data_IF_282248568087
#
_entry.id   IF_282248568087
#
_cell.length_a   1.000
_cell.length_b   1.000
_cell.length_c   1.000
_cell.angle_alpha   90.00
_cell.angle_beta   90.00
_cell.angle_gamma   90.00
#
_symmetry.space_group_name_H-M   'P 1'
#
loop_
_entity.id
_entity.type
_entity.pdbx_description
1 polymer ?
#
# COMPACT_ATOMS: atom_id res chain seq x y z
N UNK A 1 -6.67 14.58 -18.36
CA UNK A 1 -7.54 14.68 -16.96
C UNK A 1 -7.59 15.81 -16.31
N UNK A 2 -7.78 17.10 -15.62
CA UNK A 2 -7.63 18.07 -15.49
C UNK A 2 -6.71 18.74 -14.55
N UNK A 3 -5.50 19.73 -14.84
CA UNK A 3 -4.58 20.39 -14.13
C UNK A 3 -4.24 20.51 -13.03
N UNK A 4 -5.09 20.74 -12.10
CA UNK A 4 -5.90 21.09 -11.02
C UNK A 4 -5.65 20.02 -10.07
N UNK A 5 -4.28 19.91 -9.57
CA UNK A 5 -4.00 18.75 -8.40
C UNK A 5 -4.90 19.27 -6.95
N UNK A 6 -5.84 19.07 -7.00
CA UNK A 6 -6.39 18.90 -5.56
C UNK A 6 -5.88 18.65 -4.50
N UNK A 7 -4.27 19.36 -4.18
CA UNK A 7 -3.67 18.79 -3.14
C UNK A 7 -3.90 18.81 -1.50
N UNK A 8 -3.68 17.82 -0.83
CA UNK A 8 -3.68 17.70 0.26
C UNK A 8 -4.99 16.60 0.82
N UNK A 9 -5.81 15.94 -0.33
CA UNK A 9 -6.78 14.64 -0.31
C UNK A 9 -5.80 13.92 0.50
N UNK A 10 -6.73 12.87 1.39
CA UNK A 10 -6.39 11.76 2.04
C UNK A 10 -7.40 10.86 1.51
N UNK A 11 -6.41 9.41 1.76
CA UNK A 11 -7.58 8.54 2.13
C UNK A 11 -6.77 7.09 2.74
N UNK A 12 -7.41 7.03 3.45
CA UNK A 12 -7.14 5.83 4.90
C UNK A 12 -7.31 4.64 4.68
N UNK A 13 -6.75 3.34 4.47
CA UNK A 13 -6.94 1.72 4.04
C UNK A 13 -6.17 1.46 5.61
N UNK A 14 -7.40 0.76 6.72
CA UNK A 14 -7.34 -0.05 7.52
C UNK A 14 -6.73 -1.24 7.12
N UNK A 15 -6.22 -1.97 7.76
CA UNK A 15 -6.15 -3.36 7.22
C UNK A 15 -5.28 -4.14 8.98
N UNK A 16 -4.60 -5.33 8.37
CA UNK A 16 -4.29 -5.46 9.74
C UNK A 16 -3.27 -7.20 9.12
N UNK A 17 -2.34 -7.60 10.00
CA UNK A 17 -0.94 -8.64 9.42
C UNK A 17 -1.48 -9.34 10.93
N UNK A 18 -1.63 -10.61 10.97
CA UNK A 18 -1.35 -11.53 11.91
C UNK A 18 0.36 -12.31 11.84
N UNK A 19 1.27 -12.61 12.68
CA UNK A 19 2.45 -12.55 13.23
C UNK A 19 2.38 -14.22 13.23
N UNK A 20 3.14 -14.73 13.40
CA UNK A 20 4.04 -15.87 13.93
C UNK A 20 3.38 -16.53 15.04
N UNK A 21 2.76 -15.83 15.91
CA UNK A 21 2.46 -16.09 17.08
C UNK A 21 0.77 -15.64 17.38
N UNK A 22 0.37 -15.70 16.20
CA UNK A 22 -1.15 -15.55 16.25
C UNK A 22 -1.79 -14.48 16.82
N UNK A 23 -0.77 -13.35 17.11
CA UNK A 23 -0.70 -11.99 17.45
C UNK A 23 -1.09 -10.68 16.63
N UNK A 24 -2.69 -10.32 16.48
CA UNK A 24 -2.86 -9.43 14.99
C UNK A 24 -2.21 -7.92 15.56
N UNK A 25 -1.97 -7.51 14.59
CA UNK A 25 -1.41 -6.41 14.44
C UNK A 25 -2.03 -5.05 13.36
N UNK A 26 -2.36 -4.49 13.75
CA UNK A 26 -3.36 -2.89 13.24
C UNK A 26 -2.39 -2.21 12.40
N UNK A 27 -2.56 -2.23 11.01
CA UNK A 27 -1.88 -1.44 10.00
C UNK A 27 -2.54 -0.28 9.52
N UNK A 28 -2.37 1.01 9.55
CA UNK A 28 -2.66 1.88 8.70
C UNK A 28 -2.01 2.22 7.49
N UNK A 29 -2.67 2.17 6.44
CA UNK A 29 -2.18 2.60 5.20
C UNK A 29 -2.51 4.14 4.64
N UNK A 30 -1.77 5.30 4.72
CA UNK A 30 -2.44 6.68 4.25
C UNK A 30 -2.33 6.85 2.84
N UNK A 31 -2.86 7.34 2.21
CA UNK A 31 -2.03 7.38 0.75
C UNK A 31 -2.72 9.50 0.47
N UNK A 32 -1.43 9.69 0.58
CA UNK A 32 -1.93 11.43 0.12
C UNK A 32 -1.41 11.74 -1.02
N UNK A 33 -2.74 12.84 -1.69
CA UNK A 33 -2.10 13.48 -3.11
C UNK A 33 -0.89 14.59 -2.55
N UNK A 34 -0.08 14.21 -3.49
CA UNK A 34 1.29 15.77 -3.84
C UNK A 34 0.83 16.24 -5.02
N UNK A 35 1.97 17.15 -4.75
CA UNK A 35 1.64 18.40 -5.99
C UNK A 35 1.83 18.16 -7.55
N UNK A 36 2.26 17.12 -7.71
CA UNK A 36 2.29 16.38 -8.60
C UNK A 36 1.01 15.89 -9.31
N UNK A 37 0.43 15.97 -10.39
CA UNK A 37 -0.70 15.14 -11.07
C UNK A 37 -0.20 14.24 -11.55
N UNK A 38 -0.91 12.88 -10.95
CA UNK A 38 -0.87 11.91 -11.04
C UNK A 38 0.22 11.06 -10.00
N UNK A 39 0.32 11.63 -9.14
CA UNK A 39 1.48 11.01 -7.58
C UNK A 39 0.90 11.10 -6.52
N UNK A 40 0.95 9.91 -5.85
CA UNK A 40 0.30 9.79 -4.68
C UNK A 40 1.81 9.30 -3.20
N UNK A 41 1.65 9.98 -2.24
CA UNK A 41 2.96 9.26 -1.27
C UNK A 41 1.86 8.13 -0.78
N UNK A 42 2.25 7.17 0.31
CA UNK A 42 2.07 6.05 0.79
C UNK A 42 2.74 6.06 2.27
N UNK A 43 1.89 6.71 3.24
CA UNK A 43 2.19 6.37 4.55
C UNK A 43 2.09 4.75 5.19
N UNK A 44 3.08 4.48 5.48
CA UNK A 44 2.50 2.82 6.55
C UNK A 44 2.72 2.79 7.73
N UNK A 45 1.91 2.92 9.07
CA UNK A 45 1.69 3.18 10.07
C UNK A 45 1.39 1.65 10.85
N UNK A 46 2.01 1.70 12.00
CA UNK A 46 1.43 0.31 13.29
C UNK A 46 1.54 0.70 14.24
N UNK A 47 0.59 0.99 15.33
CA UNK A 47 0.91 1.85 16.98
C UNK A 47 1.58 0.68 17.97
N UNK A 48 2.17 -0.58 17.27
CA UNK A 48 3.10 -1.72 17.79
C UNK A 48 3.87 -1.87 17.38
N UNK A 49 4.28 -0.96 16.56
CA UNK A 49 5.95 -0.86 15.72
C UNK A 49 7.01 -0.01 16.66
N UNK A 50 7.54 -0.49 16.28
CA UNK A 50 9.17 0.17 17.30
C UNK A 50 9.37 1.44 16.58
N UNK A 51 9.22 2.61 16.55
CA UNK A 51 10.10 3.59 16.67
C UNK A 51 11.10 3.80 15.31
N UNK A 52 10.90 3.77 14.16
CA UNK A 52 11.69 3.89 13.21
C UNK A 52 11.77 2.29 12.33
N UNK A 53 11.34 1.50 13.22
CA UNK A 53 11.13 0.19 12.90
C UNK A 53 10.38 -0.79 11.51
N UNK A 54 9.47 0.57 10.68
CA UNK A 54 8.86 0.30 9.17
C UNK A 54 9.89 0.34 8.77
N UNK A 55 10.33 -0.17 7.61
CA UNK A 55 11.67 -0.27 6.54
C UNK A 55 11.37 -0.80 5.38
N UNK A 56 11.67 -0.35 4.19
CA UNK A 56 11.47 -0.95 3.00
C UNK A 56 12.91 -1.54 2.66
N UNK A 57 12.69 -2.91 2.42
CA UNK A 57 13.74 -4.23 2.23
C UNK A 57 14.12 -4.29 0.80
N UNK A 58 13.29 -3.71 -0.37
CA UNK A 58 13.36 -3.99 -1.75
C UNK A 58 13.37 -2.70 -2.05
N UNK A 59 13.61 -2.28 -3.66
CA UNK A 59 12.84 -1.33 -4.02
C UNK A 59 14.77 -0.30 -3.98
N UNK A 60 14.95 1.00 -4.97
CA UNK A 60 15.79 2.08 -4.74
C UNK A 60 15.69 2.58 -3.55
N UNK A 61 14.73 2.77 -2.52
CA UNK A 61 14.73 3.25 -0.78
C UNK A 61 15.41 1.87 0.00
N UNK A 62 16.09 0.60 -0.28
CA UNK A 62 15.98 -0.56 0.74
C UNK A 62 16.71 0.07 1.65
N UNK A 63 16.40 -0.41 2.99
CA UNK A 63 17.00 -0.29 4.19
C UNK A 63 16.63 1.38 4.59
N UNK A 64 15.59 2.20 4.27
CA UNK A 64 15.23 3.30 4.74
C UNK A 64 13.90 3.13 4.97
N UNK A 65 13.37 3.95 6.08
CA UNK A 65 12.59 3.90 6.44
C UNK A 65 10.92 3.79 5.27
N UNK A 66 10.00 3.16 5.85
CA UNK A 66 8.84 2.62 4.91
C UNK A 66 7.97 4.37 5.42
N UNK A 67 8.84 5.39 5.39
CA UNK A 67 7.74 6.82 5.21
C UNK A 67 7.88 7.13 3.85
N UNK A 68 6.19 7.25 3.28
CA UNK A 68 5.99 8.30 2.02
C UNK A 68 6.86 7.54 0.55
N UNK A 69 6.31 6.28 0.36
CA UNK A 69 6.40 5.25 -0.45
C UNK A 69 5.90 6.14 -1.96
N UNK A 70 5.82 6.84 -2.62
CA UNK A 70 5.49 7.41 -3.87
C UNK A 70 4.99 6.44 -4.30
N UNK A 71 4.25 6.17 -5.10
CA UNK A 71 3.08 6.16 -6.56
C UNK A 71 2.86 7.01 -8.00
N UNK A 72 3.20 6.60 -9.10
CA UNK A 72 2.80 7.20 -10.05
C UNK A 72 2.50 6.50 -10.72
N UNK A 73 1.44 7.60 -11.59
CA UNK A 73 0.05 7.22 -12.13
C UNK A 73 0.01 7.81 -13.88
N UNK A 74 0.01 6.26 -14.85
CA UNK A 74 0.11 7.15 -15.79
C UNK A 74 -1.57 8.30 -16.53
N UNK A 75 -1.24 9.11 -17.66
CA UNK A 75 -2.66 9.84 -17.99
C UNK A 75 -3.52 9.00 -18.08
N UNK A 76 -3.93 7.63 -18.24
CA UNK A 76 -4.45 6.48 -18.39
C UNK A 76 -5.31 6.40 -17.09
N UNK A 77 -4.88 6.34 -15.95
CA UNK A 77 -4.57 6.19 -14.46
C UNK A 77 -4.25 5.04 -14.11
N UNK A 78 -3.59 3.98 -15.22
CA UNK A 78 -2.98 2.78 -14.84
C UNK A 78 -1.42 3.14 -13.85
N UNK A 79 -1.36 2.25 -12.99
CA UNK A 79 -0.36 2.45 -12.40
C UNK A 79 1.28 2.56 -13.07
N UNK A 80 1.99 3.38 -12.78
CA UNK A 80 2.86 3.24 -13.44
C UNK A 80 4.62 3.30 -12.78
N UNK A 81 4.82 3.29 -11.70
CA UNK A 81 6.18 3.44 -10.71
C UNK A 81 5.93 3.40 -9.54
N UNK A 82 7.16 3.07 -8.57
CA UNK A 82 7.15 3.48 -7.12
C UNK A 82 8.46 3.96 -7.19
N UNK A 83 8.20 5.26 -5.93
CA UNK A 83 9.20 6.10 -5.32
C UNK A 83 10.28 6.35 -6.34
N UNK A 84 9.38 7.12 -7.50
CA UNK A 84 9.16 8.32 -8.26
C UNK A 84 10.58 7.39 -8.95
N UNK A 85 10.76 6.25 -9.05
CA UNK A 85 11.62 5.39 -10.11
C UNK A 85 11.01 4.97 -11.58
N UNK A 86 10.93 5.70 -12.87
CA UNK A 86 10.25 4.63 -13.64
C UNK A 86 10.43 3.11 -13.93
N UNK A 87 11.34 2.80 -13.66
CA UNK A 87 11.93 1.32 -13.79
C UNK A 87 11.21 0.58 -12.39
N UNK A 88 10.92 0.80 -11.22
CA UNK A 88 10.42 0.24 -10.45
C UNK A 88 8.98 0.32 -10.57
N UNK A 89 8.76 -1.41 -10.82
CA UNK A 89 7.68 -1.52 -10.87
C UNK A 89 7.08 -2.34 -10.46
N UNK A 90 7.82 -2.63 -9.02
CA UNK A 90 7.19 -3.31 -8.26
C UNK A 90 7.24 -2.65 -6.84
N UNK A 91 6.19 -3.13 -6.36
CA UNK A 91 5.76 -2.05 -4.62
C UNK A 91 7.24 -2.52 -3.80
N UNK A 92 7.87 -1.74 -3.87
CA UNK A 92 9.05 -2.44 -2.45
C UNK A 92 8.38 -2.91 -1.07
N UNK A 93 9.14 -3.96 -0.81
CA UNK A 93 8.57 -4.81 0.51
C UNK A 93 8.82 -4.33 1.50
N UNK A 94 7.89 -4.61 2.78
CA UNK A 94 8.32 -3.95 4.11
C UNK A 94 8.83 -5.05 5.29
N UNK A 95 9.28 -4.36 6.02
CA UNK A 95 9.82 -4.96 7.38
C UNK A 95 9.07 -4.02 8.73
N UNK A 96 8.65 -4.44 9.18
CA UNK A 96 8.19 -4.56 10.46
C UNK A 96 8.78 -4.96 12.07
N UNK A 97 9.61 -3.84 12.63
CA UNK A 97 10.10 -4.19 14.19
C UNK A 97 9.17 -4.23 14.83
N UNK A 98 8.69 -5.14 15.60
CA UNK A 98 7.13 -4.97 16.47
C UNK A 98 8.14 -4.65 17.89
N UNK A 99 6.88 -4.18 18.75
CA UNK A 99 7.65 -3.84 20.11
C UNK A 99 7.12 -4.48 21.26
N UNK A 100 6.89 -5.32 20.81
CA UNK A 100 6.12 -6.57 21.29
C UNK A 100 6.56 -7.90 21.52
N UNK A 101 6.48 -9.51 22.72
CA UNK A 101 6.83 -10.62 22.26
C UNK A 101 6.69 -11.29 20.62
N UNK A 102 6.33 -10.69 20.07
CA UNK A 102 6.14 -11.26 18.60
C UNK A 102 7.53 -11.10 17.88
N UNK A 103 8.19 -11.91 16.68
CA UNK A 103 9.62 -12.69 16.21
C UNK A 103 9.72 -10.94 15.30
N UNK A 104 10.59 -10.52 15.77
CA UNK A 104 11.01 -9.14 15.49
C UNK A 104 11.29 -9.42 14.04
N UNK A 105 11.17 -8.18 13.25
CA UNK A 105 11.09 -8.50 11.60
C UNK A 105 10.02 -9.18 11.21
N UNK A 106 8.60 -8.55 11.31
CA UNK A 106 8.13 -9.44 10.14
C UNK A 106 8.28 -8.49 8.74
N UNK A 107 8.63 -9.37 7.70
CA UNK A 107 8.83 -8.82 6.44
C UNK A 107 7.17 -9.66 5.46
N UNK A 108 6.27 -8.34 4.98
CA UNK A 108 5.59 -8.54 4.31
C UNK A 108 6.00 -7.97 2.79
N UNK A 109 5.08 -8.04 1.94
CA UNK A 109 4.97 -7.29 0.05
C UNK A 109 3.47 -7.07 0.32
N UNK A 110 3.20 -5.47 -0.23
CA UNK A 110 2.19 -5.12 -0.32
C UNK A 110 1.86 -5.42 -1.74
N UNK A 111 1.05 -5.76 -2.25
CA UNK A 111 0.48 -6.18 -3.51
C UNK A 111 -0.41 -5.08 -4.08
N UNK A 112 -0.29 -4.50 -4.89
CA UNK A 112 -0.91 -3.17 -5.89
C UNK A 112 -1.13 -3.23 -7.78
N UNK A 113 -0.82 -4.78 -7.55
CA UNK A 113 -0.93 -5.43 -9.01
C UNK A 113 0.52 -4.51 -9.62
N UNK A 114 0.21 -5.08 -10.92
CA UNK A 114 1.27 -4.78 -11.46
C UNK A 114 1.63 -3.51 -12.56
N UNK A 115 2.59 -3.07 -12.86
CA UNK A 115 2.37 -1.15 -13.74
C UNK A 115 1.65 -1.75 -14.73
N UNK A 116 1.09 -0.89 -15.36
CA UNK A 116 0.22 -0.78 -16.58
C UNK A 116 -0.67 -1.85 -16.63
N UNK A 117 -1.04 -2.61 -15.99
CA UNK A 117 -2.32 -3.48 -16.01
C UNK A 117 -3.52 -3.12 -15.63
N UNK A 118 -4.57 -3.60 -15.70
CA UNK A 118 -6.37 -2.85 -15.75
C UNK A 118 -6.71 -3.54 -14.30
N UNK A 119 -5.55 -4.75 -13.69
CA UNK A 119 -6.12 -5.66 -12.47
C UNK A 119 -5.23 -4.67 -11.18
N UNK A 120 -4.48 -3.43 -11.33
CA UNK A 120 -3.51 -2.53 -10.93
C UNK A 120 -4.44 -2.13 -9.88
N UNK A 121 -3.73 -1.13 -8.98
CA UNK A 121 -4.64 -0.01 -8.18
C UNK A 121 -4.72 0.76 -9.27
N UNK A 122 -5.30 1.79 -9.73
CA UNK A 122 -5.66 3.12 -10.43
C UNK A 122 -6.82 3.98 -9.73
N UNK A 123 -6.07 5.27 -10.37
CA UNK A 123 -6.87 6.15 -10.42
C UNK A 123 -7.95 6.56 -11.50
N UNK A 124 -9.43 6.42 -10.31
CA UNK A 124 -10.14 7.13 -11.55
C UNK A 124 -11.16 8.13 -11.06
N UNK A 125 -11.75 8.53 -12.06
CA UNK A 125 -12.27 10.03 -12.53
C UNK A 125 -14.27 9.61 -12.03
N UNK A 126 -14.15 8.27 -11.20
CA UNK A 126 -16.00 7.94 -11.00
C UNK A 126 -16.35 8.13 -9.51
N UNK A 127 -16.90 9.68 -9.61
CA UNK A 127 -17.15 9.43 -8.56
C UNK A 127 -18.15 9.00 -7.76
N UNK A 128 -17.96 7.82 -6.23
CA UNK A 128 -19.06 6.86 -6.18
C UNK A 128 -18.56 5.58 -5.37
N UNK A 129 -17.61 5.42 -6.26
CA UNK A 129 -16.85 3.78 -5.89
C UNK A 129 -15.93 3.88 -4.78
N UNK A 130 -17.16 3.64 -3.56
CA UNK A 130 -15.97 3.20 -2.47
C UNK A 130 -14.68 1.83 -2.01
N UNK A 131 -14.11 1.83 -1.85
CA UNK A 131 -13.45 0.62 -1.61
C UNK A 131 -13.96 -0.15 -1.07
N UNK A 132 -14.99 -1.23 -1.60
CA UNK A 132 -14.45 -2.46 -0.88
C UNK A 132 -14.25 -3.27 -0.81
N UNK A 133 -12.98 -3.67 0.44
CA UNK A 133 -12.52 -4.34 1.10
C UNK A 133 -13.24 -5.39 1.37
N UNK A 134 -13.57 -6.80 0.44
CA UNK A 134 -14.06 -7.48 0.89
C UNK A 134 -13.17 -8.36 1.22
N UNK A 135 -12.95 -8.43 2.93
CA UNK A 135 -12.61 -9.54 3.74
C UNK A 135 -13.02 -11.26 3.19
N UNK A 136 -12.74 -11.58 2.43
CA UNK A 136 -13.72 -13.07 2.15
C UNK A 136 -12.49 -14.08 3.49
N UNK A 137 -13.16 -14.66 4.66
CA UNK A 137 -13.22 -15.33 5.37
C UNK A 137 -12.98 -16.67 4.83
N UNK A 138 -12.06 -16.87 3.92
CA UNK A 138 -11.66 -18.34 3.74
C UNK A 138 -11.56 -19.23 4.65
N UNK A 139 -12.93 -19.51 5.88
CA UNK A 139 -12.83 -20.54 6.91
C UNK A 139 -13.13 -21.93 6.11
N UNK A 140 -12.08 -22.61 5.67
CA UNK A 140 -12.15 -24.29 5.69
C UNK A 140 -10.45 -24.61 5.65
N UNK A 141 -10.35 -25.55 6.67
CA UNK A 141 -8.98 -26.13 7.07
C UNK A 141 -8.36 -26.90 6.28
N UNK A 142 -7.17 -27.00 5.85
CA UNK A 142 -5.94 -27.51 5.19
C UNK A 142 -5.34 -27.43 4.17
N UNK A 143 -4.00 -26.74 4.03
CA UNK A 143 -3.15 -26.74 3.41
C UNK A 143 -2.58 -25.63 1.59
N UNK A 144 -2.28 -24.88 1.87
CA UNK A 144 -1.02 -24.07 1.47
C UNK A 144 -2.06 -22.76 0.31
N UNK A 145 -1.51 -22.11 -0.01
CA UNK A 145 0.00 -20.98 0.51
C UNK A 145 -0.95 -19.78 0.19
N UNK A 146 -0.08 -18.44 0.97
CA UNK A 146 -0.49 -17.20 0.99
C UNK A 146 -0.77 -16.73 -0.67
N UNK A 147 -2.06 -16.46 -0.77
CA UNK A 147 -2.83 -15.65 -1.80
C UNK A 147 -3.48 -14.88 -1.32
N UNK A 148 -3.80 -13.39 -0.73
CA UNK A 148 -4.33 -12.45 -0.49
C UNK A 148 -4.02 -11.44 -1.51
N UNK A 149 -5.24 -11.58 -2.23
CA UNK A 149 -5.71 -10.17 -3.46
C UNK A 149 -6.46 -9.45 -2.95
N UNK A 150 -5.87 -8.59 -2.68
CA UNK A 150 -6.33 -7.36 -2.03
C UNK A 150 -6.21 -5.97 -3.17
N UNK A 151 -7.91 -6.03 -3.84
CA UNK A 151 -7.56 -4.92 -4.82
C UNK A 151 -7.80 -3.62 -4.02
N UNK A 152 -7.30 -2.58 -4.30
CA UNK A 152 -7.51 -1.34 -3.72
C UNK A 152 -8.18 0.12 -4.99
N UNK A 153 -9.03 0.63 -4.93
CA UNK A 153 -9.61 1.41 -5.89
C UNK A 153 -9.79 2.69 -4.83
N UNK A 154 -8.51 4.07 -5.35
CA UNK A 154 -8.82 5.06 -4.90
C UNK A 154 -9.62 6.00 -5.55
N UNK A 155 -10.55 6.51 -5.24
CA UNK A 155 -11.88 7.60 -5.54
C UNK A 155 -11.05 9.32 -5.63
N UNK A 156 -11.38 9.30 -6.41
CA UNK A 156 -11.18 10.97 -6.54
C UNK A 156 -12.37 11.63 -6.49
N UNK A 157 -12.96 12.25 -6.10
CA UNK A 157 -13.57 13.67 -6.34
C UNK A 157 -13.59 15.01 -6.94
N UNK A 158 -13.98 15.21 -7.91
CA UNK A 158 -14.15 16.31 -8.10
C UNK A 158 -14.57 17.55 -7.28
#
# INVERSE_FOLDING_TARGET
MPADADTGHTYEVNTSVTDSLASRHHLLLTYAKTLTPLEWDITLTAGDAVPGGIRQTSGANKGRAYSNVTIQFAADGLLLSYNGVPEETIPPTVCIDWATTSVNKSAFALNFGAAGTPDAMRITDTPGMGILGKTEKNSDDSRLPCETESFAFLNVGS
#
